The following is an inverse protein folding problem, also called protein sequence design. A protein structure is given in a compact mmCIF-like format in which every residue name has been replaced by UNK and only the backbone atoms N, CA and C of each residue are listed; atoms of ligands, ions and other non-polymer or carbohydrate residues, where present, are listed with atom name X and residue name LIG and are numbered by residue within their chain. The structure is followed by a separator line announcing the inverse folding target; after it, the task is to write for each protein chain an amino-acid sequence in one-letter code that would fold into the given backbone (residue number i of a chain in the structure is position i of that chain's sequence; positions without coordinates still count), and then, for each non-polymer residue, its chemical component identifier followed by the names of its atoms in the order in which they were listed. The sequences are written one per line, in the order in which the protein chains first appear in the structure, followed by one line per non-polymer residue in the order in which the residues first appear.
data_IF_002952453349
#
_entry.id   IF_002952453349
#
_cell.length_a   1.000
_cell.length_b   1.000
_cell.length_c   1.000
_cell.angle_alpha   90.00
_cell.angle_beta   90.00
_cell.angle_gamma   90.00
#
_symmetry.space_group_name_H-M   'P 1'
#
loop_
_entity.id
_entity.type
_entity.pdbx_description
1 polymer ?
#
# COMPACT_ATOMS: atom_id res chain seq x y z
N UNK A 1 -1.33 -18.17 34.51
CA UNK A 1 -2.65 -18.25 33.44
C UNK A 1 -2.37 -17.54 32.30
N UNK A 2 -2.27 -17.54 31.14
CA UNK A 2 -2.03 -16.67 30.24
C UNK A 2 -3.36 -16.04 29.53
N UNK A 3 -3.07 -14.80 30.49
CA UNK A 3 -5.00 -14.46 29.48
C UNK A 3 -4.51 -13.81 27.90
N UNK A 4 -5.41 -14.81 27.26
CA UNK A 4 -5.36 -14.42 25.62
C UNK A 4 -5.46 -12.84 25.58
N UNK A 5 -4.35 -12.69 25.13
CA UNK A 5 -3.53 -11.22 23.91
C UNK A 5 -5.05 -11.14 22.58
N UNK A 6 -6.19 -10.73 23.25
CA UNK A 6 -7.60 -9.77 22.37
C UNK A 6 -6.18 -9.21 21.58
N UNK A 7 -6.14 -9.61 20.20
CA UNK A 7 -5.62 -8.47 19.13
C UNK A 7 -5.92 -6.86 19.41
N UNK A 8 -5.44 -5.69 19.91
CA UNK A 8 -5.59 -4.52 19.84
C UNK A 8 -4.81 -4.52 18.66
N UNK A 9 -5.44 -3.77 17.47
CA UNK A 9 -4.76 -3.27 16.77
C UNK A 9 -3.80 -2.02 16.85
N UNK A 10 -2.63 -2.37 17.61
CA UNK A 10 -2.02 -1.00 17.99
C UNK A 10 -1.13 -0.76 16.90
N UNK A 11 -1.99 0.72 16.39
CA UNK A 11 -0.58 1.55 15.31
C UNK A 11 0.06 2.03 16.52
N UNK A 12 1.37 1.83 16.07
CA UNK A 12 2.36 2.46 16.96
C UNK A 12 3.03 3.53 15.94
N UNK A 13 2.26 4.76 16.61
CA UNK A 13 2.83 6.02 15.91
C UNK A 13 4.64 6.40 17.18
N UNK A 14 5.19 6.40 16.04
CA UNK A 14 6.67 7.02 16.85
C UNK A 14 7.17 8.46 16.00
N UNK A 15 7.99 9.40 16.84
CA UNK A 15 7.47 10.48 16.25
C UNK A 15 9.76 11.06 17.11
N UNK A 16 10.26 11.16 16.09
CA UNK A 16 11.48 11.33 16.83
C UNK A 16 11.85 13.17 16.50
N UNK A 17 12.80 13.47 17.37
CA UNK A 17 13.19 14.67 17.05
C UNK A 17 14.02 15.23 16.62
N UNK A 18 14.49 16.08 14.94
CA UNK A 18 15.75 16.45 15.03
C UNK A 18 16.44 17.78 15.66
N UNK A 19 17.86 17.54 15.77
CA UNK A 19 18.34 18.33 16.78
C UNK A 19 18.12 19.77 16.12
N UNK A 20 17.15 20.37 16.58
CA UNK A 20 17.24 21.94 16.27
C UNK A 20 17.48 22.74 18.10
N UNK A 21 18.12 23.35 18.73
CA UNK A 21 17.97 24.14 19.42
C UNK A 21 16.73 25.21 19.78
N UNK A 22 15.95 24.67 20.64
CA UNK A 22 15.04 25.80 21.17
C UNK A 22 13.35 24.85 20.41
N UNK A 23 13.65 23.69 20.31
CA UNK A 23 11.64 23.16 20.02
C UNK A 23 11.90 22.16 21.39
N UNK A 24 10.35 22.38 21.95
CA UNK A 24 9.79 21.83 22.94
C UNK A 24 9.13 20.50 22.12
N UNK A 25 8.78 19.23 22.86
CA UNK A 25 7.91 18.32 22.30
C UNK A 25 7.64 18.00 23.58
N UNK A 26 5.66 18.42 23.37
CA UNK A 26 4.60 17.98 24.52
C UNK A 26 3.86 17.11 23.38
N UNK A 27 3.38 15.83 24.10
CA UNK A 27 2.51 15.02 23.91
C UNK A 27 1.01 14.55 25.23
N UNK A 28 0.35 14.08 24.49
CA UNK A 28 -0.63 13.96 25.14
C UNK A 28 -2.23 12.50 24.86
N UNK A 29 -2.33 11.80 25.29
CA UNK A 29 -3.69 10.48 24.88
C UNK A 29 -4.97 10.97 25.48
N UNK A 30 -5.61 10.82 24.32
CA UNK A 30 -7.17 11.39 24.09
C UNK A 30 -8.40 10.06 23.73
N UNK A 31 -9.48 10.41 24.24
CA UNK A 31 -10.32 9.45 23.66
C UNK A 31 -10.91 9.74 21.98
N UNK A 32 -10.66 9.44 20.99
CA UNK A 32 -11.02 10.30 19.88
C UNK A 32 -12.99 9.96 19.63
N UNK A 33 -13.07 9.23 20.64
CA UNK A 33 -14.99 9.57 20.40
C UNK A 33 -15.53 10.36 21.50
N UNK A 34 -14.67 11.14 21.80
CA UNK A 34 -15.27 12.63 22.72
C UNK A 34 -15.22 13.90 21.63
N UNK A 35 -16.04 15.00 22.26
CA UNK A 35 -15.89 16.11 21.82
C UNK A 35 -14.63 16.83 21.53
N UNK A 36 -13.61 16.24 21.88
CA UNK A 36 -11.79 16.63 21.81
C UNK A 36 -11.94 18.31 22.71
N UNK A 37 -12.81 18.69 23.57
CA UNK A 37 -12.83 19.53 24.45
C UNK A 37 -11.66 19.96 25.49
N UNK A 38 -11.20 18.58 26.16
CA UNK A 38 -10.20 18.09 26.68
C UNK A 38 -8.94 18.52 26.41
N UNK A 39 -8.43 17.93 24.92
CA UNK A 39 -6.93 18.44 24.20
C UNK A 39 -7.22 19.84 23.79
N UNK A 40 -8.19 20.14 22.51
CA UNK A 40 -8.37 21.58 22.63
C UNK A 40 -8.21 22.76 23.55
N UNK A 41 -8.92 22.60 24.45
CA UNK A 41 -8.85 23.18 25.63
C UNK A 41 -7.53 23.73 26.28
N UNK A 42 -6.48 22.85 26.46
CA UNK A 42 -5.60 22.89 26.94
C UNK A 42 -4.23 23.77 25.73
N UNK A 43 -4.46 23.04 24.63
CA UNK A 43 -3.91 23.76 23.02
C UNK A 43 -3.89 25.46 23.26
N UNK A 44 -5.17 25.71 23.39
CA UNK A 44 -6.04 27.03 23.46
C UNK A 44 -5.49 27.79 23.92
N UNK A 45 -5.04 27.40 25.87
CA UNK A 45 -4.64 28.01 26.84
C UNK A 45 -3.13 28.42 26.97
N UNK A 46 -2.36 27.19 26.90
CA UNK A 46 -1.06 27.11 27.00
C UNK A 46 0.02 26.53 25.91
N UNK A 47 -1.02 26.27 23.98
CA UNK A 47 0.20 26.29 22.99
C UNK A 47 0.45 25.22 23.17
N UNK A 48 0.40 24.42 24.29
CA UNK A 48 1.21 23.12 23.76
C UNK A 48 0.28 22.13 24.92
N UNK A 49 0.82 20.90 24.95
CA UNK A 49 0.33 19.82 25.83
C UNK A 49 0.70 19.25 26.84
N UNK A 50 -0.05 19.11 27.81
CA UNK A 50 0.49 18.64 28.99
C UNK A 50 1.00 17.06 29.22
N UNK A 51 2.08 16.42 29.35
CA UNK A 51 2.45 15.08 29.49
C UNK A 51 1.17 14.52 30.39
N UNK A 52 0.37 13.81 29.80
CA UNK A 52 -0.95 13.06 30.06
C UNK A 52 -0.81 11.68 29.63
N UNK A 53 -0.38 10.72 30.15
CA UNK A 53 -0.28 8.85 30.13
C UNK A 53 -1.88 8.97 30.76
N UNK A 54 -2.97 8.78 30.17
CA UNK A 54 -4.33 7.91 30.27
C UNK A 54 -3.92 6.41 30.21
N UNK A 55 -4.60 5.98 31.23
CA UNK A 55 -4.13 4.37 31.45
C UNK A 55 -4.97 4.03 29.84
N UNK A 56 -5.12 2.62 29.65
CA UNK A 56 -5.63 1.95 28.59
C UNK A 56 -6.45 1.24 28.95
N UNK A 57 -6.67 1.32 30.28
CA UNK A 57 -7.94 0.61 31.34
C UNK A 57 -9.05 1.13 30.89
N UNK A 58 -9.10 2.40 30.87
CA UNK A 58 -10.42 3.46 30.64
C UNK A 58 -10.56 3.58 29.46
N UNK A 59 -10.52 3.19 28.08
CA UNK A 59 -11.28 3.62 26.93
C UNK A 59 -10.85 2.28 26.08
N UNK A 60 -12.14 2.31 25.15
CA UNK A 60 -12.47 1.50 23.88
C UNK A 60 -11.22 1.60 23.05
N UNK A 61 -11.13 3.17 21.96
CA UNK A 61 -9.93 3.43 21.71
C UNK A 61 -9.29 4.32 22.34
N UNK A 62 -7.79 4.48 21.47
CA UNK A 62 -7.25 6.00 22.29
C UNK A 62 -6.46 6.25 20.97
N UNK A 63 -6.46 7.52 20.79
CA UNK A 63 -5.77 8.57 20.15
C UNK A 63 -4.27 9.45 20.96
N UNK A 64 -3.10 9.46 20.17
CA UNK A 64 -2.22 10.45 20.44
C UNK A 64 -2.29 11.28 19.71
N UNK A 65 -2.16 12.65 20.59
CA UNK A 65 -1.47 14.06 19.69
C UNK A 65 -0.13 14.50 20.23
N UNK A 66 0.32 15.29 19.45
CA UNK A 66 1.97 15.51 19.59
C UNK A 66 1.83 16.95 19.13
N UNK A 67 2.76 17.87 20.17
CA UNK A 67 2.66 19.38 19.85
C UNK A 67 4.46 19.52 20.16
N UNK A 68 4.60 20.61 18.88
CA UNK A 68 5.91 20.83 18.96
C UNK A 68 6.10 21.47 18.90
N UNK A 69 6.60 22.78 20.12
CA UNK A 69 6.63 24.56 20.03
C UNK A 69 8.08 24.75 19.97
N UNK A 70 7.77 26.33 19.60
CA UNK A 70 9.26 26.69 19.28
C UNK A 70 9.36 28.39 19.17
N UNK A 71 10.33 29.20 19.61
CA UNK A 71 9.96 30.40 19.92
C UNK A 71 10.90 30.71 18.08
N UNK A 72 10.35 31.31 17.20
CA UNK A 72 11.14 32.00 15.84
C UNK A 72 10.99 33.70 16.20
N UNK A 73 12.65 33.59 15.90
CA UNK A 73 13.05 35.14 15.62
C UNK A 73 12.75 35.82 14.51
N UNK A 74 12.62 37.12 14.84
CA UNK A 74 12.70 37.80 13.38
C UNK A 74 13.33 37.55 12.27
N UNK A 75 13.09 37.30 10.67
CA UNK A 75 14.18 36.92 10.08
C UNK A 75 14.54 35.77 10.02
N UNK A 76 14.53 34.91 11.14
CA UNK A 76 14.58 33.67 10.73
C UNK A 76 13.78 32.38 10.76
N UNK A 77 14.07 31.48 10.04
CA UNK A 77 13.72 30.10 10.01
C UNK A 77 13.76 29.52 10.89
N UNK A 78 12.63 28.57 11.49
CA UNK A 78 12.96 26.92 12.62
C UNK A 78 11.61 26.35 11.41
N UNK A 79 12.75 24.67 11.20
CA UNK A 79 12.14 23.56 10.99
C UNK A 79 11.73 22.61 11.75
N UNK A 80 11.02 22.44 11.47
CA UNK A 80 10.33 20.94 12.28
C UNK A 80 9.77 20.05 11.03
N UNK A 81 10.41 19.01 12.22
CA UNK A 81 9.74 17.65 10.92
C UNK A 81 9.17 16.25 12.21
N UNK A 82 8.30 16.29 11.18
CA UNK A 82 7.21 14.85 11.82
C UNK A 82 7.27 13.36 10.59
N UNK A 83 7.34 12.53 11.58
CA UNK A 83 7.06 11.00 10.78
C UNK A 83 5.92 10.47 11.21
N UNK A 84 5.32 9.41 10.25
CA UNK A 84 4.29 8.61 10.62
C UNK A 84 4.32 7.49 10.11
N UNK A 85 4.74 6.31 10.77
CA UNK A 85 4.86 5.01 10.41
C UNK A 85 3.75 4.54 11.39
N UNK A 86 3.44 3.16 10.66
CA UNK A 86 2.31 1.79 10.85
C UNK A 86 3.44 0.58 10.91
N UNK A 87 2.92 -0.49 11.47
CA UNK A 87 3.53 -1.73 11.65
C UNK A 87 2.36 -2.93 11.63
N UNK A 88 2.07 -2.93 10.15
CA UNK A 88 0.66 -4.01 9.90
C UNK A 88 1.01 -5.09 8.83
N UNK A 89 2.04 -5.91 9.59
CA UNK A 89 2.73 -6.95 9.03
C UNK A 89 1.80 -8.30 8.32
N UNK A 90 0.90 -8.16 8.90
CA UNK A 90 -0.07 -9.39 8.27
C UNK A 90 -1.25 -8.63 7.49
N UNK A 91 -1.63 -9.81 6.65
CA UNK A 91 -2.69 -9.60 5.44
C UNK A 91 -3.67 -10.20 5.73
N UNK A 92 -4.95 -10.22 5.94
CA UNK A 92 -5.57 -11.63 5.35
C UNK A 92 -6.89 -11.00 4.54
N UNK A 93 -7.24 -11.92 3.69
CA UNK A 93 -8.47 -11.76 3.04
C UNK A 93 -9.58 -12.51 3.19
N UNK A 94 -10.49 -12.20 2.85
CA UNK A 94 -11.92 -12.71 3.22
C UNK A 94 -12.15 -14.14 4.10
N UNK A 95 -11.31 -14.99 3.19
CA UNK A 95 -11.43 -16.09 2.98
C UNK A 95 -10.52 -16.51 4.31
N UNK A 96 -9.93 -16.08 4.68
CA UNK A 96 -8.81 -16.56 6.06
C UNK A 96 -8.08 -17.31 6.29
N UNK A 97 -8.26 -18.15 5.06
CA UNK A 97 -7.09 -19.56 5.03
C UNK A 97 -6.19 -19.29 4.94
N UNK A 98 -5.09 -17.99 4.90
CA UNK A 98 -4.22 -17.96 3.92
C UNK A 98 -3.66 -16.66 4.71
N UNK A 99 -2.51 -16.14 5.59
CA UNK A 99 -1.54 -15.03 6.26
C UNK A 99 -1.16 -14.51 5.09
N UNK A 100 -1.10 -13.36 4.54
CA UNK A 100 0.53 -12.94 3.75
C UNK A 100 1.32 -11.65 4.33
N UNK A 101 2.45 -12.31 4.59
CA UNK A 101 3.46 -11.14 5.30
C UNK A 101 3.46 -9.68 4.12
N UNK A 102 3.37 -9.32 4.36
CA UNK A 102 3.90 -7.52 3.54
C UNK A 102 5.06 -7.44 3.37
N UNK A 103 5.36 -6.97 2.26
CA UNK A 103 6.80 -7.17 1.63
C UNK A 103 7.76 -6.48 2.62
N UNK A 104 7.32 -5.26 3.05
CA UNK A 104 8.42 -4.31 3.97
C UNK A 104 9.20 -5.38 5.00
N UNK A 105 8.72 -6.17 5.36
CA UNK A 105 9.08 -6.75 7.02
C UNK A 105 10.51 -7.70 6.70
N UNK A 106 10.50 -8.31 5.14
CA UNK A 106 11.90 -8.58 4.86
C UNK A 106 13.15 -7.63 5.08
N UNK A 107 12.79 -5.83 5.13
CA UNK A 107 14.01 -4.91 5.40
C UNK A 107 13.86 -4.40 6.88
N UNK A 108 13.37 -5.36 7.32
CA UNK A 108 13.27 -4.62 9.13
C UNK A 108 13.09 -5.35 10.60
N UNK A 109 14.57 -6.13 10.95
CA UNK A 109 14.32 -7.04 11.76
C UNK A 109 14.53 -6.66 13.47
N UNK A 110 13.31 -6.15 13.85
CA UNK A 110 13.32 -5.58 15.24
C UNK A 110 13.82 -7.02 16.30
N UNK A 111 15.10 -6.55 16.68
CA UNK A 111 15.26 -7.27 18.00
C UNK A 111 14.18 -7.42 19.48
N UNK A 112 13.40 -6.32 19.85
CA UNK A 112 12.76 -6.18 20.54
C UNK A 112 11.38 -6.13 20.16
N UNK A 113 11.14 -6.43 18.84
CA UNK A 113 9.55 -6.26 18.75
C UNK A 113 8.99 -5.09 18.63
N UNK A 114 9.67 -4.53 18.52
CA UNK A 114 8.96 -2.77 18.30
C UNK A 114 9.71 -2.61 17.37
N UNK A 115 8.67 -2.88 16.13
CA UNK A 115 9.25 -2.47 14.74
C UNK A 115 9.24 -1.13 14.22
N UNK A 116 8.36 -0.48 14.73
CA UNK A 116 7.27 0.99 14.58
C UNK A 116 8.75 1.94 15.07
N UNK A 117 9.04 2.25 15.96
CA UNK A 117 10.48 2.60 16.35
C UNK A 117 11.70 2.35 15.63
N UNK A 118 12.08 1.11 14.96
CA UNK A 118 12.87 0.88 13.72
C UNK A 118 12.60 1.73 12.57
N UNK A 119 10.87 1.65 11.90
CA UNK A 119 10.76 2.05 10.76
C UNK A 119 10.70 3.74 11.04
N UNK A 120 10.59 4.31 11.95
CA UNK A 120 10.32 5.72 12.20
C UNK A 120 11.66 6.06 12.10
N UNK A 121 13.04 5.15 12.87
CA UNK A 121 14.39 5.95 12.60
C UNK A 121 15.17 5.64 11.34
N UNK A 122 14.54 4.93 10.83
CA UNK A 122 15.13 4.48 9.20
C UNK A 122 14.43 5.54 8.72
N UNK A 123 12.90 6.35 8.44
CA UNK A 123 12.44 6.84 7.89
C UNK A 123 12.85 8.73 8.17
N UNK A 124 13.20 8.97 9.59
CA UNK A 124 14.47 10.07 9.77
C UNK A 124 16.00 9.64 9.39
N UNK A 125 16.22 9.00 9.13
CA UNK A 125 17.85 8.09 8.45
C UNK A 125 18.07 8.82 7.22
N UNK A 126 16.73 8.46 6.47
CA UNK A 126 17.17 7.98 5.06
C UNK A 126 16.45 9.38 4.17
N UNK A 127 15.17 10.22 4.96
CA UNK A 127 14.49 11.02 4.32
C UNK A 127 15.16 12.05 3.39
N UNK A 128 16.14 12.40 3.54
CA UNK A 128 17.05 13.27 2.77
C UNK A 128 17.32 13.06 1.57
N UNK A 129 18.18 11.44 1.61
CA UNK A 129 18.88 10.42 0.77
C UNK A 129 17.17 9.80 -0.27
N UNK A 130 16.27 10.05 0.31
CA UNK A 130 14.77 9.47 -0.44
C UNK A 130 14.39 10.82 -1.31
N UNK A 131 14.53 12.34 -0.74
CA UNK A 131 14.12 13.33 -1.38
C UNK A 131 14.74 13.69 -2.72
N UNK A 132 16.62 13.67 -2.30
CA UNK A 132 17.49 13.84 -3.44
C UNK A 132 17.08 12.81 -4.90
N UNK A 133 16.65 11.43 -4.07
CA UNK A 133 16.32 9.99 -4.99
C UNK A 133 15.01 10.65 -6.20
N UNK A 134 13.82 11.02 -5.49
CA UNK A 134 12.48 11.27 -5.88
C UNK A 134 12.83 12.20 -6.92
N UNK A 135 13.67 13.96 -6.14
CA UNK A 135 13.93 14.66 -7.44
C UNK A 135 14.90 14.34 -8.49
N UNK A 136 15.98 13.96 -8.40
CA UNK A 136 16.61 12.79 -9.75
C UNK A 136 15.97 12.32 -10.36
N UNK A 137 14.71 11.64 -10.16
CA UNK A 137 13.78 10.70 -11.15
C UNK A 137 12.84 11.76 -11.74
N UNK A 138 12.01 12.72 -10.97
CA UNK A 138 11.40 13.46 -11.27
C UNK A 138 12.08 14.74 -11.98
N UNK A 139 13.57 15.24 -12.20
CA UNK A 139 13.87 15.77 -12.79
C UNK A 139 14.39 15.73 -14.01
N UNK A 140 14.40 14.61 -14.50
CA UNK A 140 14.47 13.58 -15.45
C UNK A 140 13.60 14.49 -16.68
N UNK A 141 11.81 14.79 -16.19
CA UNK A 141 10.77 14.70 -16.82
C UNK A 141 10.77 16.54 -16.87
N UNK A 142 10.95 17.07 -15.48
CA UNK A 142 10.22 18.40 -15.00
C UNK A 142 10.98 19.73 -15.81
N UNK A 143 12.86 18.80 -15.93
CA UNK A 143 13.81 19.97 -16.44
C UNK A 143 13.42 20.13 -18.23
N UNK A 144 12.77 19.26 -18.89
CA UNK A 144 12.58 19.18 -20.43
C UNK A 144 11.24 20.15 -20.53
N UNK A 145 11.52 21.22 -21.54
CA UNK A 145 10.84 22.10 -21.74
C UNK A 145 9.92 22.17 -22.71
N UNK A 146 10.08 21.04 -23.60
CA UNK A 146 9.48 20.65 -24.69
C UNK A 146 8.18 19.96 -24.16
N UNK A 147 8.05 19.65 -23.01
CA UNK A 147 6.49 19.01 -22.41
C UNK A 147 5.89 20.32 -21.57
N UNK A 148 4.51 20.20 -21.93
CA UNK A 148 3.42 21.02 -21.22
C UNK A 148 3.08 20.61 -20.01
N UNK A 149 3.11 21.75 -18.60
CA UNK A 149 3.11 21.56 -17.22
C UNK A 149 2.10 20.56 -16.95
N UNK A 150 0.96 21.07 -17.59
CA UNK A 150 -0.31 19.87 -17.24
C UNK A 150 0.21 18.70 -17.72
N UNK A 151 0.62 17.92 -18.91
CA UNK A 151 1.18 16.75 -19.08
C UNK A 151 2.08 16.40 -17.88
N UNK A 152 3.08 16.91 -17.26
CA UNK A 152 4.21 16.37 -16.41
C UNK A 152 2.74 16.37 -15.07
N UNK A 153 2.47 17.19 -14.55
CA UNK A 153 1.40 17.17 -13.56
C UNK A 153 0.70 15.49 -13.86
N UNK A 154 0.00 15.19 -14.96
CA UNK A 154 -0.44 13.95 -14.68
C UNK A 154 0.15 12.87 -15.36
N UNK A 155 1.42 13.34 -15.54
CA UNK A 155 2.24 11.74 -15.86
C UNK A 155 2.47 11.19 -14.55
N UNK A 156 3.04 12.43 -13.31
CA UNK A 156 3.38 12.09 -12.16
C UNK A 156 2.08 11.61 -10.89
N UNK A 157 1.08 12.46 -11.10
CA UNK A 157 -0.20 12.45 -9.80
C UNK A 157 -1.15 11.29 -10.17
N UNK A 158 -1.17 10.63 -11.78
CA UNK A 158 -1.75 9.15 -11.79
C UNK A 158 -0.73 7.76 -11.35
N UNK A 159 0.31 8.25 -11.40
CA UNK A 159 0.94 7.16 -10.93
C UNK A 159 0.67 6.80 -8.47
N UNK A 160 -0.36 8.18 -8.36
CA UNK A 160 -0.84 7.19 -7.00
C UNK A 160 -1.34 5.78 -6.84
N UNK A 161 -2.24 5.08 -7.97
CA UNK A 161 -3.07 4.49 -8.35
C UNK A 161 -2.27 3.41 -7.99
N UNK A 162 -0.80 3.54 -8.00
CA UNK A 162 0.29 2.17 -7.57
C UNK A 162 0.70 1.56 -6.13
N UNK A 163 -0.11 2.91 -5.30
CA UNK A 163 0.12 3.03 -4.52
C UNK A 163 -1.59 2.56 -3.56
N UNK A 164 -2.56 3.41 -3.57
CA UNK A 164 -4.31 3.49 -3.36
C UNK A 164 -4.43 2.55 -3.97
N UNK A 165 -4.42 2.16 -5.28
CA UNK A 165 -5.43 0.91 -5.81
C UNK A 165 -5.14 -0.59 -5.49
N UNK A 166 -5.61 -0.93 -4.24
CA UNK A 166 -5.80 -1.74 -3.21
C UNK A 166 -4.28 -2.35 -3.32
N UNK A 167 -3.18 -2.08 -3.12
CA UNK A 167 -1.99 -2.14 -4.04
C UNK A 167 -1.34 -3.94 -2.39
N UNK A 168 -1.56 -4.42 -2.99
CA UNK A 168 -0.74 -5.92 -1.86
C UNK A 168 0.93 -6.15 -2.89
N UNK A 169 1.30 -5.70 -1.56
CA UNK A 169 2.90 -6.66 -2.13
C UNK A 169 3.28 -7.09 -0.57
N UNK A 170 3.56 -8.79 -1.30
CA UNK A 170 4.00 -9.51 0.07
C UNK A 170 5.27 -10.35 -0.51
N UNK A 171 5.98 -11.15 0.61
CA UNK A 171 6.50 -12.03 0.94
C UNK A 171 6.53 -13.28 0.36
N UNK A 172 7.04 -13.99 -0.73
CA UNK A 172 7.19 -15.75 -0.93
C UNK A 172 7.08 -16.27 0.69
N UNK A 173 6.18 -17.56 0.71
CA UNK A 173 6.22 -18.39 1.45
C UNK A 173 6.57 -19.85 0.72
N UNK A 174 6.90 -20.41 0.80
CA UNK A 174 7.41 -21.47 0.16
C UNK A 174 6.08 -22.61 1.00
N UNK A 175 5.19 -22.29 1.48
CA UNK A 175 4.18 -23.60 2.03
C UNK A 175 3.02 -23.33 1.09
N UNK A 176 3.36 -22.10 -0.46
CA UNK A 176 2.08 -21.87 -1.44
C UNK A 176 2.17 -23.02 -2.26
N UNK A 177 3.49 -23.74 -2.60
CA UNK A 177 3.73 -24.59 -3.54
C UNK A 177 2.90 -25.88 -2.89
N UNK A 178 2.46 -25.78 -1.89
CA UNK A 178 1.40 -26.89 -1.61
C UNK A 178 -0.06 -26.71 -2.24
N UNK A 179 -0.13 -25.60 -2.42
CA UNK A 179 -1.52 -25.33 -3.06
C UNK A 179 -1.75 -24.68 -4.71
N UNK A 180 -0.37 -24.36 -4.86
CA UNK A 180 -0.27 -23.30 -5.79
C UNK A 180 0.95 -24.27 -6.78
N UNK A 181 0.25 -25.12 -7.56
CA UNK A 181 1.03 -26.22 -7.90
C UNK A 181 1.70 -26.01 -9.37
N UNK A 182 0.98 -24.76 -9.92
CA UNK A 182 1.69 -24.50 -11.22
C UNK A 182 2.56 -23.46 -11.50
N UNK A 183 3.45 -23.49 -10.26
CA UNK A 183 4.26 -22.09 -9.83
C UNK A 183 5.51 -22.99 -10.58
N UNK A 184 6.40 -22.07 -11.89
CA UNK A 184 6.89 -22.65 -12.08
C UNK A 184 8.56 -21.84 -11.27
N UNK A 185 9.96 -22.51 -11.73
CA UNK A 185 11.40 -22.42 -10.89
C UNK A 185 11.46 -20.83 -10.92
N UNK A 186 11.16 -20.27 -11.78
CA UNK A 186 11.06 -19.00 -12.29
C UNK A 186 10.59 -18.03 -11.44
N UNK A 187 9.22 -18.11 -12.14
CA UNK A 187 8.26 -17.53 -10.91
C UNK A 187 8.57 -17.74 -9.10
N UNK A 188 9.02 -18.69 -8.72
CA UNK A 188 9.74 -18.92 -7.11
C UNK A 188 10.88 -17.88 -7.57
N UNK A 189 11.80 -18.02 -8.19
CA UNK A 189 13.24 -17.58 -7.85
C UNK A 189 12.97 -15.89 -7.80
N UNK A 190 11.80 -15.36 -8.72
CA UNK A 190 11.41 -14.02 -9.05
C UNK A 190 10.90 -13.35 -7.42
N UNK A 191 9.55 -14.09 -7.20
CA UNK A 191 9.05 -13.93 -5.57
C UNK A 191 9.68 -14.30 -4.36
N UNK A 192 10.52 -14.83 -4.10
CA UNK A 192 11.51 -14.93 -3.50
C UNK A 192 12.46 -13.74 -3.39
N UNK A 193 12.87 -13.20 -4.47
CA UNK A 193 13.71 -12.16 -4.89
C UNK A 193 13.60 -10.85 -4.79
N UNK A 194 12.06 -10.43 -4.80
CA UNK A 194 11.19 -9.07 -5.40
C UNK A 194 9.72 -9.48 -4.70
N UNK A 195 9.39 -10.29 -4.38
CA UNK A 195 8.15 -10.42 -3.78
C UNK A 195 6.72 -10.69 -5.07
N UNK A 196 5.89 -10.76 -4.23
CA UNK A 196 4.54 -11.14 -5.50
C UNK A 196 3.84 -9.61 -5.22
N UNK A 197 3.08 -9.44 -6.00
CA UNK A 197 2.75 -7.56 -6.44
C UNK A 197 1.37 -8.29 -7.15
N UNK A 198 0.02 -7.35 -6.46
CA UNK A 198 -1.14 -7.07 -7.15
C UNK A 198 -1.75 -5.94 -7.10
N UNK A 199 -2.47 -5.44 -7.60
CA UNK A 199 -3.50 -3.87 -7.19
C UNK A 199 -4.85 -4.32 -7.76
N UNK A 200 -5.62 -3.33 -7.78
CA UNK A 200 -6.61 -3.81 -8.27
C UNK A 200 -7.08 -2.75 -9.48
N UNK A 201 -7.96 -3.54 -10.09
CA UNK A 201 -8.24 -2.55 -11.28
C UNK A 201 -9.21 -1.56 -11.04
N UNK A 202 -10.19 -1.19 -10.18
CA UNK A 202 -10.84 -0.54 -9.53
C UNK A 202 -11.39 -0.19 -7.93
N UNK A 203 -11.80 1.06 -7.58
CA UNK A 203 -12.73 0.41 -6.35
C UNK A 203 -14.11 0.06 -6.63
N UNK A 204 -14.60 0.00 -7.49
CA UNK A 204 -15.74 -0.55 -8.18
C UNK A 204 -15.80 -2.02 -8.55
N UNK A 205 -14.40 -2.44 -9.02
CA UNK A 205 -14.00 -3.54 -9.53
C UNK A 205 -13.01 -4.28 -8.79
N UNK A 206 -13.07 -5.17 -7.55
CA UNK A 206 -12.20 -5.60 -6.97
C UNK A 206 -11.43 -6.76 -7.18
N UNK A 207 -11.00 -6.60 -8.80
CA UNK A 207 -10.27 -7.66 -9.39
C UNK A 207 -8.85 -7.23 -9.66
N UNK A 208 -7.95 -8.24 -8.94
CA UNK A 208 -6.69 -8.15 -8.86
C UNK A 208 -5.95 -8.09 -10.18
N UNK A 209 -5.27 -7.03 -10.63
CA UNK A 209 -4.42 -7.08 -11.66
C UNK A 209 -4.85 -7.34 -13.08
N UNK A 210 -6.08 -7.09 -13.17
CA UNK A 210 -7.14 -7.48 -14.46
C UNK A 210 -6.38 -7.00 -16.07
N UNK A 211 -5.72 -7.88 -16.99
CA UNK A 211 -4.78 -8.57 -17.71
C UNK A 211 -4.89 -7.06 -18.85
N UNK A 212 -6.05 -7.36 -19.23
CA UNK A 212 -6.13 -6.54 -20.32
C UNK A 212 -6.38 -4.65 -20.08
N UNK A 213 -6.62 -4.49 -18.33
CA UNK A 213 -6.63 -3.30 -18.36
C UNK A 213 -5.15 -2.91 -17.95
N UNK A 214 -4.29 -4.65 -17.09
CA UNK A 214 -2.65 -4.06 -16.71
C UNK A 214 -1.99 -3.67 -18.22
N UNK A 215 -2.49 -4.11 -19.40
CA UNK A 215 -1.81 -3.68 -20.72
C UNK A 215 -1.65 -2.39 -20.21
N UNK A 216 -2.19 -1.49 -20.26
CA UNK A 216 -2.10 -0.11 -20.53
C UNK A 216 -1.90 0.59 -19.53
N UNK A 217 -1.51 -0.02 -18.24
CA UNK A 217 -0.41 0.30 -16.92
C UNK A 217 0.48 0.17 -16.98
N UNK A 218 1.22 -1.33 -17.67
CA UNK A 218 1.76 -2.13 -17.48
C UNK A 218 3.41 -1.16 -17.47
N UNK A 219 2.92 0.14 -18.76
CA UNK A 219 4.45 0.73 -19.03
C UNK A 219 4.79 1.69 -17.67
N UNK A 220 3.86 1.68 -17.06
CA UNK A 220 4.45 2.62 -15.68
C UNK A 220 4.76 1.84 -14.81
N UNK A 221 4.60 0.62 -14.73
CA UNK A 221 5.60 -0.29 -13.62
C UNK A 221 6.65 -0.97 -15.09
N UNK A 222 7.02 -1.05 -16.24
CA UNK A 222 8.16 -1.43 -16.91
C UNK A 222 9.40 0.21 -16.60
N UNK A 223 9.21 1.19 -16.61
CA UNK A 223 9.70 2.49 -16.62
C UNK A 223 9.86 2.44 -14.79
N UNK A 224 9.48 2.52 -14.34
CA UNK A 224 10.09 2.51 -12.90
C UNK A 224 10.60 1.51 -11.76
N UNK A 225 9.84 0.01 -12.38
CA UNK A 225 9.83 -0.93 -11.29
C UNK A 225 9.58 -2.39 -12.11
N UNK A 226 10.91 -2.44 -13.50
CA UNK A 226 10.62 -3.40 -14.32
C UNK A 226 10.70 -4.64 -13.36
N UNK A 227 11.04 -4.83 -12.39
CA UNK A 227 11.13 -6.09 -11.54
C UNK A 227 10.11 -6.67 -10.89
N UNK A 228 9.63 -5.39 -10.33
CA UNK A 228 7.27 -5.41 -10.08
C UNK A 228 6.62 -6.35 -11.24
N UNK A 229 6.78 -5.47 -12.76
CA UNK A 229 6.36 -6.04 -13.86
C UNK A 229 6.87 -7.55 -14.29
N UNK A 230 8.15 -7.64 -14.07
CA UNK A 230 8.59 -9.18 -14.21
C UNK A 230 7.86 -10.06 -13.12
N UNK A 231 7.52 -9.84 -11.93
CA UNK A 231 6.68 -11.02 -11.04
C UNK A 231 4.95 -10.81 -11.21
N UNK A 232 4.47 -9.67 -12.42
CA UNK A 232 3.40 -9.92 -12.23
C UNK A 232 3.41 -10.89 -14.14
N UNK A 233 4.20 -10.62 -14.44
CA UNK A 233 4.26 -11.65 -16.18
C UNK A 233 4.26 -12.96 -15.66
N UNK A 234 5.21 -13.71 -14.61
CA UNK A 234 5.41 -14.59 -14.06
C UNK A 234 4.57 -15.11 -13.66
N UNK A 235 3.43 -14.48 -12.88
CA UNK A 235 2.72 -14.65 -12.57
C UNK A 235 1.03 -15.32 -13.34
N UNK A 236 1.42 -14.86 -14.15
CA UNK A 236 0.38 -14.75 -15.64
C UNK A 236 0.67 -15.80 -16.28
N UNK A 237 2.14 -16.04 -16.75
CA UNK A 237 2.64 -17.20 -17.36
C UNK A 237 2.35 -18.50 -17.11
N UNK A 238 2.29 -18.95 -15.46
CA UNK A 238 2.44 -20.01 -14.89
C UNK A 238 0.83 -20.33 -14.60
N UNK A 239 -0.04 -19.15 -14.94
CA UNK A 239 -1.94 -19.45 -15.51
C UNK A 239 -1.98 -19.90 -16.82
N UNK A 240 -1.13 -19.87 -17.49
CA UNK A 240 -1.43 -20.36 -18.74
C UNK A 240 -1.63 -22.14 -19.35
N UNK A 241 -1.29 -22.86 -18.48
CA UNK A 241 -0.88 -23.91 -18.55
C UNK A 241 -2.44 -24.47 -17.07
N UNK A 242 -2.45 -23.87 -16.30
CA UNK A 242 -3.59 -24.04 -15.28
C UNK A 242 -4.88 -24.12 -14.98
N UNK A 243 -5.56 -25.12 -15.28
CA UNK A 243 -6.95 -25.48 -15.07
C UNK A 243 -7.99 -25.38 -14.22
N UNK A 244 -8.85 -25.06 -13.93
CA UNK A 244 -10.17 -25.03 -12.46
C UNK A 244 -11.36 -25.40 -13.48
N UNK A 245 -11.79 -26.74 -13.61
CA UNK A 245 -13.23 -27.19 -13.58
C UNK A 245 -14.03 -26.55 -12.92
N UNK A 246 -14.43 -26.08 -11.95
CA UNK A 246 -15.32 -25.68 -11.00
C UNK A 246 -16.28 -24.89 -11.95
N UNK A 247 -17.51 -24.75 -12.14
CA UNK A 247 -18.47 -24.32 -12.85
C UNK A 247 -19.06 -23.30 -11.90
N UNK A 248 -19.02 -21.66 -12.63
CA UNK A 248 -19.54 -20.90 -12.30
C UNK A 248 -20.93 -20.54 -13.32
N UNK A 249 -22.23 -19.47 -13.13
CA UNK A 249 -22.78 -19.26 -13.86
C UNK A 249 -22.52 -17.73 -14.38
N UNK A 250 -22.20 -17.24 -15.51
CA UNK A 250 -21.84 -16.37 -16.48
C UNK A 250 -23.26 -15.43 -16.57
N UNK A 251 -22.94 -14.42 -15.72
CA UNK A 251 -23.92 -13.79 -16.14
C UNK A 251 -24.09 -13.14 -17.42
N UNK A 252 -23.16 -12.89 -18.19
CA UNK A 252 -23.49 -12.84 -19.79
C UNK A 252 -23.90 -13.50 -20.68
N UNK A 253 -23.54 -14.66 -20.65
CA UNK A 253 -23.99 -15.84 -21.45
C UNK A 253 -25.13 -16.18 -20.40
N UNK A 254 -25.94 -15.57 -19.38
CA UNK A 254 -26.53 -17.02 -18.84
C UNK A 254 -26.70 -18.26 -18.70
N UNK A 255 -25.37 -19.05 -18.64
CA UNK A 255 -25.30 -20.13 -18.44
C UNK A 255 -23.83 -20.54 -18.03
N UNK A 256 -23.92 -21.87 -17.56
CA UNK A 256 -22.86 -22.35 -16.69
C UNK A 256 -21.52 -22.60 -17.25
N UNK A 257 -20.41 -22.25 -17.00
CA UNK A 257 -18.68 -22.49 -17.55
C UNK A 257 -18.09 -22.64 -16.69
N UNK A 258 -17.06 -23.15 -17.43
CA UNK A 258 -15.85 -23.65 -16.22
C UNK A 258 -14.41 -22.31 -15.81
N UNK A 259 -14.39 -22.25 -14.49
CA UNK A 259 -13.93 -21.45 -14.80
C UNK A 259 -12.42 -20.69 -14.91
N UNK A 260 -11.49 -22.00 -15.19
CA UNK A 260 -10.44 -21.91 -15.91
C UNK A 260 -10.14 -22.58 -17.01
N UNK A 261 -9.89 -22.56 -18.16
CA UNK A 261 -9.66 -23.13 -19.46
C UNK A 261 -8.35 -23.43 -19.40
N UNK A 262 -7.58 -24.62 -19.75
CA UNK A 262 -6.20 -24.63 -20.67
C UNK A 262 -5.77 -23.88 -21.61
N UNK A 263 -4.64 -23.45 -21.54
CA UNK A 263 -4.41 -22.34 -22.78
C UNK A 263 -4.94 -20.76 -22.96
N UNK A 264 -5.42 -20.58 -22.08
CA UNK A 264 -6.23 -19.33 -21.67
C UNK A 264 -5.46 -18.51 -20.92
N UNK A 265 -4.99 -17.13 -20.70
CA UNK A 265 -4.41 -16.39 -19.38
C UNK A 265 -6.03 -16.33 -18.88
N UNK A 266 -6.13 -15.95 -17.62
CA UNK A 266 -7.03 -15.55 -16.71
C UNK A 266 -7.49 -13.95 -16.95
N UNK A 267 -8.55 -13.41 -16.65
CA UNK A 267 -8.68 -12.05 -16.84
C UNK A 267 -7.97 -11.10 -15.94
N UNK A 268 -8.40 -11.99 -14.65
CA UNK A 268 -7.30 -11.37 -13.30
C UNK A 268 -6.86 -11.96 -12.45
N UNK A 269 -5.88 -12.22 -11.48
CA UNK A 269 -5.42 -12.79 -10.49
C UNK A 269 -5.97 -13.24 -9.64
N UNK A 270 -7.32 -13.31 -9.27
CA UNK A 270 -8.18 -12.81 -8.14
C UNK A 270 -9.03 -11.62 -7.59
N UNK A 271 -9.25 -12.22 -6.34
CA UNK A 271 -10.15 -11.00 -5.96
C UNK A 271 -10.11 -11.32 -4.10
N UNK A 272 -10.48 -9.96 -3.25
CA UNK A 272 -9.71 -9.75 -2.08
C UNK A 272 -10.76 -10.66 -1.00
N UNK A 273 -12.42 -10.53 -1.66
CA UNK A 273 -13.51 -11.66 -1.13
C UNK A 273 -12.99 -12.84 -1.21
N UNK A 274 -12.46 -13.27 -1.91
CA UNK A 274 -11.83 -14.66 -1.91
C UNK A 274 -11.27 -14.91 -1.61
N UNK A 275 -11.37 -16.85 -1.22
CA UNK A 275 -11.04 -18.29 -0.40
C UNK A 275 -9.14 -17.46 -0.20
N UNK A 276 -8.46 -17.42 -1.26
CA UNK A 276 -6.94 -16.97 -1.42
C UNK A 276 -7.30 -15.80 -1.87
N UNK A 277 -6.63 -14.94 -2.05
CA UNK A 277 -6.67 -13.71 -3.20
C UNK A 277 -6.26 -14.07 -4.54
N UNK A 278 -5.29 -14.87 -4.66
CA UNK A 278 -5.05 -15.59 -5.80
C UNK A 278 -5.78 -16.73 -6.28
N UNK A 279 -7.03 -16.44 -6.34
CA UNK A 279 -7.89 -17.29 -7.01
C UNK A 279 -8.68 -16.88 -8.37
N UNK A 280 -8.12 -17.05 -9.21
CA UNK A 280 -9.03 -17.01 -10.52
C UNK A 280 -10.54 -16.43 -10.53
N UNK A 281 -10.64 -15.64 -11.61
CA UNK A 281 -12.14 -15.44 -12.24
C UNK A 281 -11.65 -15.55 -13.67
N UNK A 282 -12.61 -16.27 -14.34
CA UNK A 282 -12.57 -15.82 -15.66
C UNK A 282 -14.28 -14.90 -16.13
N UNK A 283 -14.06 -14.47 -16.31
CA UNK A 283 -15.05 -13.37 -17.29
C UNK A 283 -15.38 -13.61 -18.65
N UNK A 284 -15.80 -14.26 -19.03
CA UNK A 284 -16.31 -14.50 -20.61
C UNK A 284 -15.89 -13.36 -21.74
N UNK A 285 -14.76 -12.73 -22.04
CA UNK A 285 -14.81 -11.77 -23.18
C UNK A 285 -15.05 -10.89 -22.67
N UNK A 286 -14.82 -9.90 -21.82
CA UNK A 286 -15.33 -8.22 -22.09
C UNK A 286 -14.19 -8.21 -23.66
N UNK A 287 -14.95 -7.05 -24.05
CA UNK A 287 -15.06 -6.54 -25.29
C UNK A 287 -15.45 -5.37 -24.58
N UNK A 288 -14.17 -4.43 -23.71
CA UNK A 288 -14.57 -3.18 -23.52
C UNK A 288 -14.77 -2.43 -24.73
N UNK A 289 -15.61 -1.70 -25.12
CA UNK A 289 -15.60 -0.68 -26.42
C UNK A 289 -14.93 0.43 -25.38
N UNK A 290 -14.02 1.38 -25.37
CA UNK A 290 -13.61 2.20 -24.95
C UNK A 290 -14.04 3.76 -25.93
N UNK A 291 -15.12 3.84 -25.18
CA UNK A 291 -15.45 5.27 -25.92
C UNK A 291 -14.60 6.16 -25.51
N UNK A 292 -13.35 6.96 -26.53
CA UNK A 292 -12.37 7.76 -26.14
C UNK A 292 -13.31 8.97 -26.24
N UNK A 293 -13.67 9.60 -25.74
CA UNK A 293 -14.89 11.11 -25.76
C UNK A 293 -13.50 12.29 -25.67
N UNK A 294 -12.64 12.14 -26.78
CA UNK A 294 -11.40 13.06 -26.90
C UNK A 294 -12.52 14.58 -27.03
N UNK A 295 -12.04 15.52 -26.22
CA UNK A 295 -12.75 16.99 -26.75
C UNK A 295 -12.28 17.52 -27.89
N UNK A 296 -13.30 17.94 -28.76
CA UNK A 296 -13.34 18.43 -29.98
C UNK A 296 -13.34 19.94 -29.70
N UNK A 297 -11.61 20.37 -29.30
CA UNK A 297 -11.62 22.00 -29.45
C UNK A 297 -12.01 22.47 -30.70
N UNK A 298 -13.19 22.47 -30.90
CA UNK A 298 -13.27 23.65 -31.94
C UNK A 298 -12.68 25.20 -32.21
N UNK A 299 -12.02 25.32 -33.10
CA UNK A 299 -11.09 27.00 -33.08
C UNK A 299 -12.03 27.83 -32.45
#
# INVERSE_FOLDING_TARGET
MPLQQNTMKQIWVSVQKSFQKNVSLTYATFDPTSDGSSIWSVLYKHGNLEKKDISLEVFQELAIALCAESVCQPNSVVNIEFLLTWDMPVVKFRGGKREYVRRYRRFFRSKNDDFTTELCNHGFSCRLAWEEQINNWQNKILNDHSLPEWYKSALFNELYYMTDGGTIWVEYDESWQKTERNMSEETIRQFKQYGRFAYLESWEYHMMNTYDVHFYSSFAFMVNWPEIELSIQLDYADQVTSVDHHEYYSLYEGTFTKRKNFGRIPHDLGNPCNVFLFTMLFLSSFQLVVAVILPLICS
#
